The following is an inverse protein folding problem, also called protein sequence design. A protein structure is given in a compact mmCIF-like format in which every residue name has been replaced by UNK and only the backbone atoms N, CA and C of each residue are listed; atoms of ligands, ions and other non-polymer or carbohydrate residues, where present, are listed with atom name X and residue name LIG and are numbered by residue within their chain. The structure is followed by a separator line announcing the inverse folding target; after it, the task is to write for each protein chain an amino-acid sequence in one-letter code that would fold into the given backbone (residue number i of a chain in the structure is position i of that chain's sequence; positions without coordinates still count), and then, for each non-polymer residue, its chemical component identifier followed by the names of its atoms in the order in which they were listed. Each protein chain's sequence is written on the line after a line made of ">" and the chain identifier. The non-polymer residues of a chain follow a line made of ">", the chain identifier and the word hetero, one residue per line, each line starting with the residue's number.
data_IF_215841451264
#
_entry.id   IF_215841451264
#
_cell.length_a   1.000
_cell.length_b   1.000
_cell.length_c   1.000
_cell.angle_alpha   90.00
_cell.angle_beta   90.00
_cell.angle_gamma   90.00
#
_symmetry.space_group_name_H-M   'P 1'
#
loop_
_entity.id
_entity.type
_entity.pdbx_description
1 polymer ?
#
# COMPACT_ATOMS: atom_id res chain seq x y z
N UNK A 1 32.87 -20.07 36.00
CA UNK A 1 31.49 -20.44 36.63
C UNK A 1 30.51 -19.57 35.91
N UNK A 2 30.05 -20.39 34.52
CA UNK A 2 29.57 -21.52 34.79
C UNK A 2 28.06 -21.34 35.18
N UNK A 3 26.89 -21.63 34.50
CA UNK A 3 25.57 -21.92 34.29
C UNK A 3 24.48 -21.33 34.27
N UNK A 4 23.99 -21.02 33.01
CA UNK A 4 22.91 -21.97 31.80
C UNK A 4 21.77 -21.72 32.39
N UNK A 5 20.78 -21.70 31.44
CA UNK A 5 19.40 -21.73 31.25
C UNK A 5 18.10 -22.04 32.19
N UNK A 6 17.60 -21.17 31.59
CA UNK A 6 15.53 -21.31 31.79
C UNK A 6 15.20 -20.02 31.01
N UNK A 7 14.10 -19.95 30.17
CA UNK A 7 13.52 -21.18 29.63
C UNK A 7 12.23 -20.75 28.94
N UNK A 8 11.95 -20.77 27.54
CA UNK A 8 11.84 -21.50 26.68
C UNK A 8 10.36 -21.70 27.54
N UNK A 9 9.51 -20.82 27.23
CA UNK A 9 7.77 -20.94 27.94
C UNK A 9 6.87 -20.28 27.67
N UNK A 10 6.96 -20.09 26.53
CA UNK A 10 5.75 -18.79 25.65
C UNK A 10 5.17 -19.63 24.51
N UNK A 11 5.13 -20.68 24.59
CA UNK A 11 4.66 -21.53 23.26
C UNK A 11 3.69 -22.46 23.14
N UNK A 12 2.78 -22.58 24.22
CA UNK A 12 1.80 -23.58 24.21
C UNK A 12 0.41 -23.17 24.50
N UNK A 13 -0.10 -22.34 24.01
CA UNK A 13 -1.86 -22.26 24.43
C UNK A 13 -2.66 -21.93 23.18
N UNK A 14 -2.35 -21.88 21.66
CA UNK A 14 -3.22 -21.66 20.84
C UNK A 14 -3.40 -22.83 19.76
N UNK A 15 -3.06 -24.27 20.09
CA UNK A 15 -3.19 -25.05 19.45
C UNK A 15 -5.07 -26.13 19.59
N UNK A 16 -5.89 -25.32 20.60
CA UNK A 16 -7.30 -26.17 20.54
C UNK A 16 -8.08 -25.47 19.90
N UNK A 17 -8.26 -25.73 18.91
CA UNK A 17 -9.40 -25.44 17.79
C UNK A 17 -10.21 -26.84 17.19
N UNK A 18 -10.99 -27.11 17.63
CA UNK A 18 -11.37 -28.39 16.47
C UNK A 18 -11.77 -27.69 15.80
N UNK A 19 -11.41 -26.82 14.70
CA UNK A 19 -12.47 -25.92 13.55
C UNK A 19 -11.58 -25.96 12.12
N UNK A 20 -11.54 -26.50 10.81
CA UNK A 20 -11.18 -26.48 9.82
C UNK A 20 -10.26 -25.62 9.77
N UNK A 21 -8.48 -26.05 10.15
CA UNK A 21 -7.25 -24.89 9.73
C UNK A 21 -7.25 -24.24 8.50
N UNK A 22 -7.81 -23.35 8.39
CA UNK A 22 -7.55 -22.75 7.52
C UNK A 22 -5.75 -21.71 6.83
N UNK A 23 -5.14 -22.21 8.24
CA UNK A 23 -3.73 -21.80 8.56
C UNK A 23 -3.39 -23.00 7.46
N UNK A 24 -2.53 -22.74 6.05
CA UNK A 24 -1.96 -23.52 5.33
C UNK A 24 -0.53 -24.50 6.25
N UNK A 25 -0.20 -24.99 5.82
CA UNK A 25 0.86 -25.72 6.10
C UNK A 25 2.21 -24.77 7.07
N UNK A 26 2.20 -25.23 8.10
CA UNK A 26 2.78 -24.42 9.32
C UNK A 26 4.28 -24.23 9.07
N UNK A 27 4.77 -25.37 8.26
CA UNK A 27 6.08 -25.25 7.51
C UNK A 27 6.70 -24.22 6.82
N UNK A 28 5.28 -23.79 5.84
CA UNK A 28 5.12 -22.70 4.84
C UNK A 28 4.64 -21.20 5.45
N UNK A 29 4.58 -21.08 6.81
CA UNK A 29 4.08 -20.37 7.59
C UNK A 29 5.87 -19.02 7.23
N UNK A 30 6.77 -19.04 7.48
CA UNK A 30 7.91 -18.63 7.44
C UNK A 30 7.74 -18.08 6.42
N UNK A 31 8.01 -18.95 5.23
CA UNK A 31 7.90 -18.10 3.85
C UNK A 31 6.89 -16.98 3.37
N UNK A 32 5.66 -17.41 3.86
CA UNK A 32 4.44 -16.38 3.41
C UNK A 32 4.70 -15.76 3.87
N UNK A 33 5.12 -15.37 5.32
CA UNK A 33 5.65 -13.81 6.50
C UNK A 33 6.25 -13.37 6.03
N UNK A 34 7.69 -14.18 5.20
CA UNK A 34 8.46 -13.01 4.53
C UNK A 34 8.15 -12.73 3.58
N UNK A 35 7.51 -13.16 2.54
CA UNK A 35 7.09 -13.11 1.15
C UNK A 35 5.52 -12.39 1.56
N UNK A 36 5.02 -11.88 2.47
CA UNK A 36 3.90 -11.39 2.59
C UNK A 36 4.72 -9.68 3.26
N UNK A 37 5.44 -10.05 4.15
CA UNK A 37 6.23 -8.69 4.11
C UNK A 37 6.56 -8.13 3.34
N UNK A 38 7.69 -8.85 2.66
CA UNK A 38 8.29 -7.73 1.30
C UNK A 38 7.08 -7.09 0.63
N UNK A 39 6.17 -7.76 0.08
CA UNK A 39 5.00 -7.29 -0.49
C UNK A 39 4.34 -6.02 0.07
N UNK A 40 3.96 -5.98 1.36
CA UNK A 40 3.39 -5.05 2.18
C UNK A 40 4.28 -3.93 2.30
N UNK A 41 6.00 -4.25 1.76
CA UNK A 41 6.65 -2.96 2.37
C UNK A 41 7.13 -2.52 0.77
N UNK A 42 6.82 -3.17 -0.43
CA UNK A 42 7.04 -2.60 -1.57
C UNK A 42 5.75 -1.58 -1.98
N UNK A 43 4.38 -2.35 -1.77
CA UNK A 43 3.35 -1.60 -1.73
C UNK A 43 3.38 -0.36 -1.06
N UNK A 44 3.89 -0.19 0.36
CA UNK A 44 3.83 0.57 0.95
C UNK A 44 4.32 2.09 0.41
N UNK A 45 6.09 1.27 -0.07
CA UNK A 45 6.85 2.08 -0.92
C UNK A 45 6.48 2.94 -2.16
N UNK A 46 5.45 2.32 -3.04
CA UNK A 46 4.69 2.90 -4.18
C UNK A 46 4.10 3.79 -3.54
N UNK A 47 2.81 3.76 -2.45
CA UNK A 47 2.16 4.28 -2.13
C UNK A 47 2.62 5.69 -1.46
N UNK A 48 3.51 5.93 -0.51
CA UNK A 48 4.81 6.88 -0.07
C UNK A 48 5.30 7.49 -1.41
N UNK A 49 5.23 7.32 -2.34
CA UNK A 49 5.97 7.73 -3.61
C UNK A 49 5.00 8.57 -4.17
N UNK A 50 3.73 7.62 -4.77
CA UNK A 50 2.42 8.65 -5.45
C UNK A 50 1.85 9.77 -4.34
N UNK A 51 2.18 9.18 -2.85
CA UNK A 51 1.20 10.37 -2.24
C UNK A 51 2.20 11.90 -2.14
N UNK A 52 3.78 11.52 -2.23
CA UNK A 52 4.18 12.62 -2.31
C UNK A 52 4.05 13.25 -3.77
N UNK A 53 4.19 12.36 -4.77
CA UNK A 53 3.78 13.35 -5.91
C UNK A 53 2.67 14.18 -5.87
N UNK A 54 1.81 13.37 -5.50
CA UNK A 54 -0.03 14.09 -5.62
C UNK A 54 0.20 15.03 -4.36
N UNK A 55 0.89 15.20 -3.29
CA UNK A 55 0.64 16.31 -2.05
C UNK A 55 1.24 17.50 -2.98
N UNK A 56 2.78 17.25 -3.85
CA UNK A 56 3.60 18.28 -4.90
C UNK A 56 2.61 18.76 -5.96
N UNK A 57 1.61 18.34 -6.43
CA UNK A 57 1.09 18.36 -7.49
C UNK A 57 -0.03 18.99 -7.21
N UNK A 58 -0.82 18.86 -6.07
CA UNK A 58 -2.08 19.43 -5.29
C UNK A 58 -2.84 19.63 -6.60
N UNK A 59 -4.01 20.62 -6.40
CA UNK A 59 -4.91 20.92 -7.12
C UNK A 59 -4.71 21.35 -9.11
N UNK A 60 -3.70 21.37 -8.76
CA UNK A 60 -3.20 21.87 -10.53
C UNK A 60 -2.65 20.52 -10.91
N UNK A 61 -2.71 19.97 -10.41
CA UNK A 61 -3.01 18.13 -11.11
C UNK A 61 -4.43 18.07 -11.87
N UNK A 62 -5.22 18.89 -12.00
CA UNK A 62 -6.66 18.78 -12.84
C UNK A 62 -6.49 19.41 -14.00
N UNK A 63 -5.72 20.66 -14.39
CA UNK A 63 -5.70 21.86 -15.36
C UNK A 63 -4.05 21.96 -16.01
N UNK A 64 -3.14 21.26 -15.32
CA UNK A 64 -1.77 21.95 -15.81
C UNK A 64 -1.35 20.34 -16.18
N UNK A 65 -0.98 20.44 -17.49
CA UNK A 65 -0.35 19.06 -18.42
C UNK A 65 0.99 19.38 -17.91
N UNK A 66 1.79 19.73 -17.39
CA UNK A 66 3.15 19.70 -16.61
C UNK A 66 2.99 18.86 -15.63
N UNK A 67 2.25 18.95 -14.83
CA UNK A 67 2.12 18.52 -13.45
C UNK A 67 1.51 17.38 -13.71
N UNK A 68 0.58 16.81 -14.91
CA UNK A 68 0.06 15.45 -15.08
C UNK A 68 0.80 14.78 -15.97
N UNK A 69 2.06 14.98 -16.49
CA UNK A 69 3.30 14.78 -17.11
C UNK A 69 3.99 13.89 -16.02
N UNK A 70 4.69 14.79 -14.95
CA UNK A 70 5.60 14.43 -13.92
C UNK A 70 4.91 13.84 -13.23
N UNK A 71 3.80 13.96 -12.89
CA UNK A 71 2.92 12.42 -11.83
C UNK A 71 2.73 11.42 -12.36
N UNK A 72 2.65 11.36 -13.94
CA UNK A 72 2.58 10.39 -14.59
C UNK A 72 3.99 9.59 -14.53
N UNK A 73 5.23 9.94 -14.72
CA UNK A 73 6.47 10.02 -14.18
C UNK A 73 6.56 8.68 -13.21
N UNK A 74 6.47 9.54 -11.98
CA UNK A 74 6.27 8.82 -10.81
C UNK A 74 5.13 7.66 -10.67
N UNK A 75 3.94 8.03 -10.83
CA UNK A 75 2.31 6.71 -11.12
C UNK A 75 2.14 7.15 -12.54
N UNK A 76 3.12 5.38 -12.68
CA UNK A 76 2.62 5.33 -14.56
C UNK A 76 1.39 4.55 -14.76
N UNK A 77 0.22 5.21 -14.65
CA UNK A 77 -1.01 4.93 -15.14
C UNK A 77 -1.15 4.68 -16.58
N UNK A 78 -1.87 3.79 -17.22
CA UNK A 78 -1.82 3.62 -18.84
C UNK A 78 -2.52 4.94 -19.37
N UNK A 79 -1.75 4.75 -20.19
CA UNK A 79 -2.52 6.23 -21.10
C UNK A 79 -4.03 6.29 -21.43
N UNK A 80 -4.62 4.81 -21.28
CA UNK A 80 -6.09 4.82 -21.92
C UNK A 80 -6.39 4.83 -20.68
N UNK A 81 -5.92 4.53 -19.86
CA UNK A 81 -6.77 5.40 -18.28
C UNK A 81 -7.02 6.68 -17.37
N UNK A 82 -5.93 7.43 -17.91
CA UNK A 82 -5.41 8.89 -17.49
C UNK A 82 -6.65 9.72 -17.68
N UNK A 83 -6.92 9.54 -18.94
CA UNK A 83 -8.66 10.99 -18.33
C UNK A 83 -9.62 10.35 -17.70
N UNK A 84 -9.93 9.00 -17.49
CA UNK A 84 -10.94 8.73 -16.45
C UNK A 84 -10.74 9.01 -15.22
N UNK A 85 -8.82 8.93 -14.76
CA UNK A 85 -8.50 8.80 -13.86
C UNK A 85 -9.19 10.54 -13.05
N UNK A 86 -8.07 11.24 -14.18
CA UNK A 86 -8.79 13.18 -14.03
C UNK A 86 -10.05 12.87 -14.02
N UNK A 87 -10.90 12.34 -14.36
CA UNK A 87 -12.35 12.61 -14.25
C UNK A 87 -12.30 12.36 -12.63
N UNK A 88 -12.44 10.62 -12.06
CA UNK A 88 -13.06 10.45 -10.85
C UNK A 88 -12.17 11.50 -9.94
N UNK A 89 -10.86 12.20 -10.09
CA UNK A 89 -10.12 13.03 -9.07
C UNK A 89 -11.03 14.09 -9.17
N UNK A 90 -11.55 14.78 -10.35
CA UNK A 90 -11.81 16.04 -10.47
C UNK A 90 -13.51 15.96 -10.12
N UNK A 91 -14.03 14.73 -9.60
CA UNK A 91 -15.37 14.66 -9.05
C UNK A 91 -15.16 14.56 -7.48
N UNK A 92 -13.97 14.46 -6.85
CA UNK A 92 -13.61 14.67 -5.23
C UNK A 92 -13.81 15.81 -4.67
N UNK A 93 -14.92 16.38 -3.85
CA UNK A 93 -15.05 17.31 -2.94
C UNK A 93 -13.50 18.07 -2.43
N UNK A 94 -13.28 19.20 -2.25
CA UNK A 94 -12.33 19.77 -1.18
C UNK A 94 -11.04 19.46 -2.14
N UNK A 95 -11.00 20.09 -3.02
CA UNK A 95 -9.25 19.72 -3.73
C UNK A 95 -8.72 20.36 -3.24
N UNK A 96 -7.56 19.45 -2.92
CA UNK A 96 -6.15 19.99 -1.58
C UNK A 96 -6.12 20.09 -0.54
N UNK A 97 -7.25 19.70 0.09
CA UNK A 97 -7.62 18.77 1.08
C UNK A 97 -6.36 17.31 1.66
N UNK A 98 -6.48 17.21 2.66
CA UNK A 98 -5.32 16.22 3.27
C UNK A 98 -6.10 14.70 2.84
N UNK A 99 -7.21 14.82 2.61
CA UNK A 99 -8.68 13.76 2.01
C UNK A 99 -8.40 13.80 1.30
N UNK A 100 -8.43 15.18 0.19
CA UNK A 100 -8.65 14.99 -1.50
C UNK A 100 -7.36 14.25 -1.82
N UNK A 101 -6.22 14.79 -1.15
CA UNK A 101 -4.76 14.14 -1.61
C UNK A 101 -4.81 12.44 -1.20
N UNK A 102 -5.12 11.83 -0.18
CA UNK A 102 -5.76 10.17 0.47
C UNK A 102 -6.59 9.89 -1.18
N UNK A 103 -7.72 10.04 -1.16
CA UNK A 103 -8.43 9.63 -2.29
C UNK A 103 -7.92 9.69 -3.77
N UNK A 104 -7.41 10.78 -3.86
CA UNK A 104 -6.18 11.02 -5.18
C UNK A 104 -5.32 9.52 -4.85
N UNK A 105 -4.84 9.62 -4.16
CA UNK A 105 -3.51 8.65 -4.34
C UNK A 105 -4.07 7.34 -4.31
N UNK A 106 -5.40 6.88 -3.32
CA UNK A 106 -5.94 5.73 -3.82
C UNK A 106 -6.82 5.13 -4.92
N UNK A 107 -7.05 6.41 -6.14
CA UNK A 107 -7.65 6.61 -7.70
C UNK A 107 -6.36 6.31 -7.64
N UNK A 108 -5.60 6.78 -8.05
CA UNK A 108 -4.34 6.29 -9.03
C UNK A 108 -3.52 4.62 -8.81
N UNK A 109 -3.27 4.46 -7.15
CA UNK A 109 -3.17 3.24 -6.43
C UNK A 109 -3.60 1.79 -7.42
N UNK A 110 -5.15 2.00 -7.27
CA UNK A 110 -6.06 1.06 -8.11
C UNK A 110 -5.82 1.05 -9.17
N UNK A 111 -4.98 1.27 -10.16
CA UNK A 111 -4.45 1.79 -11.45
C UNK A 111 -3.13 1.47 -11.75
N UNK A 112 -2.29 1.14 -10.93
CA UNK A 112 -0.90 1.04 -10.86
C UNK A 112 -0.81 -0.61 -10.92
#
# INVERSE_FOLDING_TARGET
>A
MSKHLSAAALCALSACSSEPNHLGNPMLLPVSAVTTGIGNAAYNARRAAVKSAVTEAGPALLTDLEIQARLWQTAPVPPEDRAATLGDIAALPDPGSAQWIEAVTIAIMVRL
#
